data_IF_258170315698
#
_entry.id   IF_258170315698
#
_cell.length_a   1.000
_cell.length_b   1.000
_cell.length_c   1.000
_cell.angle_alpha   90.00
_cell.angle_beta   90.00
_cell.angle_gamma   90.00
#
_symmetry.space_group_name_H-M   'P 1'
#
loop_
_entity.id
_entity.type
_entity.pdbx_description
1 polymer ?
#
# COMPACT_ATOMS: atom_id res chain seq x y z
N UNK A 1 -38.65 -28.22 32.92
CA UNK A 1 -38.69 -26.75 33.58
C UNK A 1 -38.31 -26.48 34.67
N UNK A 2 -37.13 -26.02 34.73
CA UNK A 2 -36.56 -25.51 36.49
C UNK A 2 -37.86 -24.33 37.03
N UNK A 3 -38.17 -24.30 38.02
CA UNK A 3 -39.25 -23.24 38.94
C UNK A 3 -37.88 -22.17 38.64
N UNK A 4 -38.29 -21.00 38.73
CA UNK A 4 -37.70 -19.75 38.93
C UNK A 4 -37.29 -19.44 40.34
N UNK A 5 -35.70 -19.57 40.71
CA UNK A 5 -35.66 -19.06 42.29
C UNK A 5 -35.38 -17.68 42.28
N UNK A 6 -36.52 -17.38 43.39
CA UNK A 6 -36.55 -16.37 43.36
C UNK A 6 -35.52 -15.29 44.24
N UNK A 7 -34.35 -15.63 44.95
CA UNK A 7 -33.24 -15.62 45.18
C UNK A 7 -32.54 -15.25 43.83
N UNK A 8 -32.56 -15.40 43.00
CA UNK A 8 -31.68 -15.39 41.53
C UNK A 8 -32.40 -14.79 40.82
N UNK A 9 -33.24 -14.09 41.35
CA UNK A 9 -33.88 -12.72 40.13
C UNK A 9 -34.12 -11.36 41.09
N UNK A 10 -33.03 -11.06 41.74
CA UNK A 10 -32.63 -10.18 42.54
C UNK A 10 -32.67 -8.80 41.47
N UNK A 11 -32.82 -7.63 41.26
CA UNK A 11 -32.63 -6.41 40.84
C UNK A 11 -31.92 -5.77 41.67
N UNK A 12 -30.64 -5.19 40.60
CA UNK A 12 -29.73 -4.47 41.12
C UNK A 12 -30.47 -3.33 41.65
N UNK A 13 -30.00 -2.09 42.67
CA UNK A 13 -30.56 -1.00 43.00
C UNK A 13 -29.88 0.26 42.05
N UNK A 14 -29.08 0.07 41.07
CA UNK A 14 -29.14 0.71 39.81
C UNK A 14 -29.32 0.58 38.60
N UNK A 15 -29.68 1.72 37.70
CA UNK A 15 -29.97 1.52 36.54
C UNK A 15 -29.27 2.58 35.86
N UNK A 16 -29.06 2.38 34.23
CA UNK A 16 -28.48 2.09 33.78
C UNK A 16 -29.35 3.03 31.93
N UNK A 17 -29.42 4.11 31.87
CA UNK A 17 -30.51 4.47 30.83
C UNK A 17 -32.00 3.91 30.61
N UNK A 18 -32.84 3.72 32.08
CA UNK A 18 -33.66 3.17 32.42
C UNK A 18 -33.47 1.62 32.60
N UNK A 19 -32.79 1.12 32.15
CA UNK A 19 -32.57 -0.74 32.04
C UNK A 19 -32.27 -0.97 33.64
N UNK A 20 -32.75 -1.69 33.84
CA UNK A 20 -32.16 -2.20 35.58
C UNK A 20 -31.89 -3.93 34.98
N UNK A 21 -30.64 -4.11 35.62
CA UNK A 21 -30.05 -5.28 35.57
C UNK A 21 -30.41 -6.87 36.63
N UNK A 22 -29.96 -7.75 36.87
CA UNK A 22 -30.28 -8.73 37.54
C UNK A 22 -29.45 -9.20 38.25
N UNK A 23 -28.95 -9.39 39.51
CA UNK A 23 -28.16 -9.80 40.13
C UNK A 23 -27.64 -11.32 40.04
N UNK A 24 -27.45 -12.18 39.00
CA UNK A 24 -27.72 -13.11 38.83
C UNK A 24 -25.56 -13.77 38.61
N UNK A 25 -25.84 -14.71 39.16
CA UNK A 25 -24.11 -15.06 39.48
C UNK A 25 -23.90 -15.67 37.68
N UNK A 26 -22.44 -15.62 37.34
CA UNK A 26 -21.83 -16.27 36.38
C UNK A 26 -22.08 -17.35 36.42
N UNK A 27 -22.28 -18.33 34.82
CA UNK A 27 -22.36 -19.60 34.23
C UNK A 27 -21.31 -20.15 34.81
N UNK A 28 -21.08 -21.27 35.68
CA UNK A 28 -19.69 -21.63 36.34
C UNK A 28 -19.08 -21.98 35.19
N UNK A 29 -19.31 -22.97 34.21
CA UNK A 29 -18.74 -23.13 33.06
C UNK A 29 -18.25 -21.83 32.49
N UNK A 30 -18.54 -20.81 32.31
CA UNK A 30 -17.87 -19.34 32.02
C UNK A 30 -16.66 -19.09 32.56
N UNK A 31 -17.38 -18.96 33.97
CA UNK A 31 -15.93 -18.82 35.27
C UNK A 31 -15.06 -19.88 35.02
N UNK A 32 -15.24 -21.31 34.82
CA UNK A 32 -13.65 -22.19 34.45
C UNK A 32 -13.01 -21.52 32.93
N UNK A 33 -13.82 -21.27 32.20
CA UNK A 33 -12.91 -20.98 30.97
C UNK A 33 -12.14 -19.56 31.60
N UNK A 34 -12.73 -18.57 31.96
CA UNK A 34 -11.97 -17.31 32.02
C UNK A 34 -10.92 -18.00 32.89
N UNK A 35 -10.96 -18.93 33.79
CA UNK A 35 -9.71 -19.13 34.69
C UNK A 35 -8.69 -19.81 33.77
N UNK A 36 -9.09 -20.77 32.64
CA UNK A 36 -7.94 -22.00 32.10
C UNK A 36 -7.59 -20.66 31.22
N UNK A 37 -8.77 -19.76 30.65
CA UNK A 37 -7.31 -18.61 29.69
C UNK A 37 -6.46 -17.74 30.43
N UNK A 38 -6.83 -17.46 31.79
CA UNK A 38 -5.89 -16.68 32.51
C UNK A 38 -4.66 -17.59 32.45
N UNK A 39 -4.98 -19.07 33.11
CA UNK A 39 -3.81 -19.91 33.74
C UNK A 39 -3.06 -20.37 32.04
N UNK A 40 -3.66 -20.34 31.11
CA UNK A 40 -2.78 -20.64 29.39
C UNK A 40 -2.05 -19.74 29.57
N UNK A 41 -2.70 -18.05 29.46
CA UNK A 41 -2.39 -16.63 29.27
C UNK A 41 -0.83 -16.76 29.99
N UNK A 42 -1.11 -17.06 31.30
CA UNK A 42 0.64 -17.42 32.61
C UNK A 42 1.60 -18.44 31.46
N UNK A 43 1.50 -19.27 31.46
CA UNK A 43 1.83 -20.76 30.90
C UNK A 43 2.47 -20.07 29.49
N UNK A 44 1.95 -19.23 28.80
CA UNK A 44 2.34 -19.21 27.42
C UNK A 44 3.40 -17.94 27.56
N UNK A 45 3.05 -16.89 28.37
CA UNK A 45 3.64 -15.94 28.57
C UNK A 45 4.94 -16.04 29.34
N UNK A 46 4.95 -16.72 30.32
CA UNK A 46 5.92 -16.83 31.60
C UNK A 46 7.17 -17.92 31.33
N UNK A 47 6.24 -18.81 30.45
CA UNK A 47 7.52 -20.12 30.27
C UNK A 47 8.45 -19.59 29.22
N UNK A 48 9.98 -19.73 29.87
CA UNK A 48 10.82 -19.48 28.50
C UNK A 48 11.01 -20.96 27.41
N UNK A 49 10.99 -20.17 25.90
CA UNK A 49 11.40 -21.08 24.97
C UNK A 49 10.11 -22.32 24.86
N UNK A 50 8.82 -21.41 25.38
CA UNK A 50 7.61 -22.14 24.68
C UNK A 50 7.37 -22.70 23.26
N UNK A 51 7.27 -23.92 23.78
CA UNK A 51 6.83 -24.62 22.25
C UNK A 51 5.45 -24.04 21.21
N UNK A 52 4.93 -23.83 22.48
CA UNK A 52 3.45 -23.11 22.30
C UNK A 52 3.37 -21.86 21.16
N UNK A 53 4.85 -20.95 21.38
CA UNK A 53 4.95 -19.37 20.93
C UNK A 53 5.55 -19.57 19.08
N UNK A 54 5.67 -20.72 19.38
CA UNK A 54 6.99 -20.62 17.05
C UNK A 54 7.56 -19.69 17.33
N UNK A 55 8.44 -19.94 16.46
CA UNK A 55 9.61 -18.78 16.21
C UNK A 55 9.24 -17.28 16.20
N UNK A 56 8.18 -16.60 16.78
CA UNK A 56 7.40 -15.34 16.96
C UNK A 56 7.07 -14.71 15.53
N UNK A 57 6.13 -13.91 15.40
CA UNK A 57 5.44 -13.30 14.24
C UNK A 57 6.63 -12.88 13.49
N UNK A 58 7.33 -11.74 13.71
CA UNK A 58 8.43 -11.25 13.15
C UNK A 58 9.71 -12.21 12.43
N UNK A 59 9.76 -13.48 12.81
CA UNK A 59 10.48 -14.30 12.31
C UNK A 59 9.87 -14.97 11.42
N UNK A 60 8.59 -15.33 11.42
CA UNK A 60 7.76 -15.83 10.34
C UNK A 60 7.36 -14.96 9.08
N UNK A 61 7.03 -13.84 9.80
CA UNK A 61 7.20 -12.56 8.79
C UNK A 61 8.63 -12.46 8.05
N UNK A 62 9.80 -12.57 8.22
CA UNK A 62 10.55 -11.97 7.79
C UNK A 62 11.48 -13.66 6.68
N UNK A 63 11.00 -14.29 7.04
CA UNK A 63 11.31 -15.81 6.15
C UNK A 63 9.78 -16.01 5.01
N UNK A 64 8.86 -15.11 5.56
CA UNK A 64 7.73 -15.37 4.13
C UNK A 64 8.14 -13.82 3.55
N UNK A 65 8.90 -13.29 3.81
CA UNK A 65 9.35 -12.06 2.92
C UNK A 65 10.25 -12.90 1.96
N UNK A 66 11.43 -13.15 2.64
CA UNK A 66 12.69 -13.86 2.43
C UNK A 66 12.14 -14.96 0.87
N UNK A 67 11.08 -16.03 1.17
CA UNK A 67 11.10 -17.02 0.28
C UNK A 67 9.83 -16.01 -0.66
N UNK A 68 9.13 -15.29 -0.51
CA UNK A 68 8.49 -14.46 -1.68
C UNK A 68 9.23 -13.25 -2.63
N UNK A 69 10.15 -13.08 -1.89
CA UNK A 69 11.77 -12.34 -2.12
C UNK A 69 12.17 -13.61 -3.57
N UNK A 70 12.07 -15.01 -3.04
CA UNK A 70 12.79 -15.71 -3.52
C UNK A 70 12.02 -15.97 -5.05
N UNK A 71 10.82 -16.32 -5.03
CA UNK A 71 10.32 -16.58 -5.72
C UNK A 71 9.52 -15.69 -6.95
N UNK A 72 9.58 -14.16 -6.45
CA UNK A 72 9.51 -13.09 -6.82
C UNK A 72 10.54 -12.23 -6.70
N UNK A 73 11.88 -12.66 -7.79
CA UNK A 73 13.20 -11.95 -7.16
C UNK A 73 12.53 -10.52 -7.92
N UNK A 74 13.23 -9.06 -7.45
CA UNK A 74 12.73 -8.03 -8.26
C UNK A 74 13.15 -7.81 -9.38
N UNK A 75 12.36 -7.89 -10.70
CA UNK A 75 12.79 -7.46 -11.60
C UNK A 75 13.66 -6.36 -11.96
N UNK A 76 14.90 -7.39 -12.58
CA UNK A 76 16.42 -6.34 -12.70
C UNK A 76 15.92 -4.99 -13.50
N UNK A 77 16.07 -4.07 -12.73
CA UNK A 77 15.83 -2.66 -12.83
C UNK A 77 16.59 -2.39 -14.62
N UNK A 78 15.44 -2.18 -15.18
CA UNK A 78 15.98 -1.85 -16.72
C UNK A 78 16.95 -0.77 -16.34
N UNK A 79 18.31 -0.74 -17.01
CA UNK A 79 19.13 -0.32 -17.51
C UNK A 79 18.81 1.07 -17.70
N UNK A 80 19.35 2.18 -17.46
CA UNK A 80 18.42 3.77 -18.18
C UNK A 80 19.49 3.73 -19.55
N UNK A 81 20.50 2.96 -20.13
CA UNK A 81 20.57 2.80 -21.51
C UNK A 81 19.34 2.18 -22.06
N UNK A 82 18.82 0.91 -21.53
CA UNK A 82 17.74 0.12 -22.41
C UNK A 82 16.59 1.21 -22.68
N UNK A 83 16.17 2.04 -21.44
CA UNK A 83 15.39 2.41 -21.48
C UNK A 83 15.38 3.40 -22.30
N UNK A 84 16.58 4.48 -22.79
CA UNK A 84 16.61 5.28 -23.84
C UNK A 84 16.25 4.93 -25.27
N UNK A 85 16.74 3.55 -25.39
CA UNK A 85 16.89 2.84 -26.09
C UNK A 85 15.17 2.16 -27.01
N UNK A 86 14.40 2.40 -26.15
CA UNK A 86 13.16 1.70 -25.89
C UNK A 86 12.16 3.17 -26.64
N UNK A 87 12.71 4.86 -26.04
CA UNK A 87 12.17 5.87 -26.31
C UNK A 87 11.85 6.24 -28.03
N UNK A 88 12.73 5.14 -28.58
CA UNK A 88 12.52 5.14 -30.40
C UNK A 88 11.45 4.75 -30.71
N UNK A 89 11.27 3.47 -30.09
CA UNK A 89 10.01 2.79 -30.31
C UNK A 89 8.82 3.26 -30.29
N UNK A 90 8.24 3.15 -31.66
CA UNK A 90 6.73 3.92 -31.70
C UNK A 90 5.68 2.87 -31.28
N UNK A 91 5.38 2.13 -31.06
CA UNK A 91 5.28 0.76 -30.65
C UNK A 91 5.36 1.08 -29.36
N UNK A 92 6.28 1.07 -28.72
CA UNK A 92 6.40 1.42 -26.99
C UNK A 92 5.47 2.73 -26.77
N UNK A 93 5.95 3.66 -27.04
CA UNK A 93 6.13 4.98 -27.09
C UNK A 93 3.97 4.73 -27.26
N UNK A 94 3.57 4.19 -28.14
CA UNK A 94 2.01 4.54 -28.15
C UNK A 94 1.48 3.67 -27.25
N UNK A 95 1.69 2.37 -26.59
CA UNK A 95 1.30 1.74 -25.52
C UNK A 95 1.34 2.63 -24.47
N UNK A 96 2.28 3.04 -24.07
CA UNK A 96 2.97 4.07 -22.79
C UNK A 96 1.33 5.16 -23.02
N UNK A 97 0.94 5.47 -24.01
CA UNK A 97 -0.09 6.60 -24.35
C UNK A 97 -1.31 6.40 -24.33
N UNK A 98 -1.40 5.30 -24.61
CA UNK A 98 -2.97 4.44 -24.55
C UNK A 98 -2.58 4.29 -22.56
N UNK A 99 -1.94 3.12 -22.05
CA UNK A 99 -2.05 3.29 -20.75
C UNK A 99 -1.82 5.03 -19.92
N UNK A 100 -1.32 5.62 -20.00
CA UNK A 100 -1.42 6.76 -19.61
C UNK A 100 -2.70 7.60 -19.40
N UNK A 101 -3.19 7.64 -20.53
CA UNK A 101 -4.17 8.24 -20.64
C UNK A 101 -5.51 7.60 -19.87
N UNK A 102 -5.52 6.46 -19.59
CA UNK A 102 -6.64 5.65 -19.27
C UNK A 102 -6.28 5.28 -17.82
N UNK A 103 -5.32 5.37 -17.43
CA UNK A 103 -4.75 5.55 -15.63
C UNK A 103 -4.34 6.59 -14.96
N UNK A 104 -3.07 7.41 -15.95
CA UNK A 104 -2.23 8.73 -15.22
C UNK A 104 -3.24 9.79 -15.74
N UNK A 105 -4.06 10.02 -16.53
CA UNK A 105 -4.27 11.35 -16.83
C UNK A 105 -5.51 11.97 -15.78
N UNK A 106 -6.22 10.96 -14.90
CA UNK A 106 -6.74 11.42 -14.30
C UNK A 106 -6.07 12.67 -12.92
N UNK A 107 -4.77 12.36 -12.75
CA UNK A 107 -4.09 13.14 -12.13
C UNK A 107 -2.86 14.18 -12.81
N UNK A 108 -2.50 13.53 -13.87
CA UNK A 108 -1.36 14.18 -15.06
C UNK A 108 -1.88 14.96 -15.68
N UNK A 109 -3.31 14.81 -16.30
CA UNK A 109 -4.45 15.12 -17.15
C UNK A 109 -3.68 13.97 -18.91
N UNK A 110 -4.66 14.43 -19.50
CA UNK A 110 -4.14 14.01 -20.99
C UNK A 110 -3.25 14.07 -21.82
N UNK A 111 -2.98 15.56 -21.66
CA UNK A 111 -1.67 16.06 -22.32
C UNK A 111 0.12 16.08 -21.28
N UNK A 112 -0.14 15.44 -19.96
CA UNK A 112 1.48 15.12 -18.87
C UNK A 112 0.84 16.96 -18.55
N UNK A 113 0.13 18.31 -18.82
CA UNK A 113 0.60 19.32 -17.84
C UNK A 113 0.20 19.44 -16.77
N UNK A 114 -0.17 18.33 -15.68
CA UNK A 114 -1.02 18.73 -14.47
C UNK A 114 -1.90 19.09 -13.79
N UNK A 115 -2.74 18.27 -12.79
CA UNK A 115 -3.36 18.90 -12.52
C UNK A 115 -3.62 18.94 -10.88
N UNK A 116 -3.96 17.08 -10.42
CA UNK A 116 -3.52 16.72 -8.91
C UNK A 116 -2.05 16.48 -9.18
N UNK A 117 -1.56 15.80 -9.63
CA UNK A 117 -0.24 15.16 -9.85
C UNK A 117 0.42 17.14 -10.51
N UNK A 118 1.93 16.31 -10.85
CA UNK A 118 2.25 17.84 -11.22
C UNK A 118 2.81 17.55 -12.49
N UNK A 119 2.69 18.57 -12.86
CA UNK A 119 3.52 18.83 -14.72
C UNK A 119 4.85 17.78 -15.07
N UNK A 120 4.35 16.65 -16.18
CA UNK A 120 5.65 16.01 -16.69
C UNK A 120 6.40 16.87 -17.94
N UNK A 121 5.26 17.57 -18.37
CA UNK A 121 6.19 18.69 -19.45
C UNK A 121 7.32 19.36 -19.47
N UNK A 122 7.53 19.80 -18.07
CA UNK A 122 8.65 20.78 -18.09
C UNK A 122 10.33 20.20 -17.21
N UNK A 123 11.00 20.92 -17.00
CA UNK A 123 12.09 20.43 -16.84
C UNK A 123 12.16 20.49 -14.92
N UNK A 124 11.28 20.44 -14.50
CA UNK A 124 11.07 20.48 -12.85
C UNK A 124 10.85 19.25 -12.50
N UNK A 125 11.07 18.59 -11.68
CA UNK A 125 10.91 17.41 -10.92
C UNK A 125 11.14 17.18 -9.15
N UNK A 126 10.24 16.34 -9.07
CA UNK A 126 9.61 16.27 -7.05
C UNK A 126 10.40 14.85 -7.08
N UNK A 127 10.94 14.20 -8.13
CA UNK A 127 11.08 12.55 -7.95
C UNK A 127 12.23 11.96 -8.40
N UNK A 128 13.07 12.89 -9.01
CA UNK A 128 14.34 12.98 -10.35
C UNK A 128 13.07 12.76 -11.91
N UNK A 129 14.19 13.43 -13.08
CA UNK A 129 13.99 13.51 -14.13
C UNK A 129 14.38 12.51 -14.91
N UNK A 130 15.54 11.57 -14.45
CA UNK A 130 15.84 10.82 -15.26
C UNK A 130 14.99 9.77 -15.96
N UNK A 131 15.13 9.46 -17.31
CA UNK A 131 14.02 8.10 -17.51
C UNK A 131 14.33 7.29 -16.32
N UNK A 132 14.91 6.13 -15.66
CA UNK A 132 15.05 5.69 -14.96
C UNK A 132 14.53 5.92 -13.38
N UNK A 133 14.95 7.05 -12.94
CA UNK A 133 14.08 7.82 -11.85
C UNK A 133 12.50 7.93 -12.20
N UNK A 134 12.19 8.60 -13.32
CA UNK A 134 10.57 8.01 -13.82
C UNK A 134 10.27 6.76 -13.48
N UNK A 135 10.85 5.91 -13.98
CA UNK A 135 11.05 4.38 -14.10
C UNK A 135 10.40 4.00 -12.95
N UNK A 136 11.15 4.17 -11.84
CA UNK A 136 11.72 4.10 -10.56
C UNK A 136 10.03 4.47 -9.62
N UNK A 137 9.72 5.66 -10.03
CA UNK A 137 8.63 6.89 -9.57
C UNK A 137 7.55 5.39 -9.42
N UNK A 138 7.36 5.38 -10.99
CA UNK A 138 6.09 4.94 -10.83
C UNK A 138 6.09 3.30 -10.67
N UNK A 139 7.18 2.74 -10.20
CA UNK A 139 6.96 0.90 -9.83
C UNK A 139 6.78 1.51 -8.43
N UNK A 140 7.48 2.50 -8.00
CA UNK A 140 7.55 2.60 -6.23
C UNK A 140 5.94 3.35 -5.75
N UNK A 141 5.58 4.33 -6.63
CA UNK A 141 4.72 5.29 -6.52
C UNK A 141 5.42 6.45 -5.29
N UNK A 142 4.75 7.37 -4.83
CA UNK A 142 4.37 8.48 -4.07
C UNK A 142 3.40 8.24 -2.92
N UNK A 143 3.44 7.09 -2.45
CA UNK A 143 2.37 6.84 -1.57
C UNK A 143 1.88 7.98 -0.39
N UNK A 144 2.19 8.89 0.36
CA UNK A 144 2.48 9.93 1.03
C UNK A 144 1.65 11.42 0.10
N UNK A 145 2.40 11.11 -1.33
CA UNK A 145 1.48 12.46 -1.91
C UNK A 145 0.12 11.72 -2.52
N UNK A 146 -0.70 10.33 -2.46
CA UNK A 146 -1.29 9.73 -3.45
C UNK A 146 -1.10 8.95 -5.00
N UNK A 147 0.26 9.19 -4.88
CA UNK A 147 0.47 8.09 -6.35
C UNK A 147 0.47 6.76 -5.82
N UNK A 148 0.00 5.66 -6.36
CA UNK A 148 0.00 4.58 -5.93
C UNK A 148 1.28 3.81 -6.72
N UNK A 149 1.24 2.46 -6.16
CA UNK A 149 3.08 1.75 -6.85
C UNK A 149 2.31 1.43 -7.73
N UNK A 150 2.52 1.16 -9.23
CA UNK A 150 1.87 0.96 -10.21
C UNK A 150 2.61 -0.27 -10.33
N UNK A 151 3.82 -0.40 -9.81
CA UNK A 151 4.57 -2.23 -9.67
C UNK A 151 3.74 -3.60 -9.67
N UNK A 152 2.84 -2.92 -8.41
CA UNK A 152 2.36 -4.33 -8.02
C UNK A 152 0.99 -3.92 -9.01
N UNK A 153 0.79 -3.22 -9.71
CA UNK A 153 -0.84 -2.77 -10.10
C UNK A 153 -0.91 -3.29 -11.61
N UNK A 154 0.50 -2.73 -12.21
CA UNK A 154 1.04 -3.56 -14.01
C UNK A 154 2.12 -3.80 -14.14
N UNK A 155 1.85 -5.10 -14.76
CA UNK A 155 3.16 -5.29 -15.48
C UNK A 155 4.18 -4.85 -15.86
N UNK A 156 5.15 -5.35 -15.92
CA UNK A 156 6.74 -4.36 -16.06
C UNK A 156 6.71 -3.80 -17.34
N UNK A 157 6.17 -4.50 -18.35
CA UNK A 157 6.20 -3.95 -19.82
C UNK A 157 5.48 -2.48 -20.29
N UNK A 158 4.42 -3.02 -19.10
CA UNK A 158 3.68 -1.50 -19.01
C UNK A 158 3.84 -0.71 -18.34
N UNK A 159 4.96 -0.81 -17.04
CA UNK A 159 5.69 0.33 -16.74
C UNK A 159 5.94 0.69 -17.06
N UNK A 160 7.51 0.18 -18.24
CA UNK A 160 8.03 0.58 -18.79
C UNK A 160 7.53 1.53 -20.15
N UNK A 161 6.68 1.05 -20.55
CA UNK A 161 5.95 1.98 -21.61
C UNK A 161 5.90 3.29 -20.97
N UNK A 162 4.92 3.12 -20.16
CA UNK A 162 4.66 4.28 -19.55
C UNK A 162 5.70 4.99 -18.94
N UNK A 163 6.91 4.65 -18.52
CA UNK A 163 7.93 5.83 -18.32
C UNK A 163 8.46 6.23 -19.59
N UNK A 164 8.38 5.21 -20.63
CA UNK A 164 8.71 6.03 -22.09
C UNK A 164 8.10 6.95 -22.39
N UNK A 165 6.84 6.94 -22.31
CA UNK A 165 5.65 7.44 -23.23
C UNK A 165 5.61 8.82 -21.85
N UNK A 166 5.87 8.85 -20.63
CA UNK A 166 6.38 10.29 -19.81
C UNK A 166 7.55 10.69 -20.21
N UNK A 167 8.31 9.95 -20.23
CA UNK A 167 9.93 10.85 -21.09
C UNK A 167 9.87 11.44 -22.09
N UNK A 168 8.93 10.82 -22.71
CA UNK A 168 8.40 11.62 -24.35
C UNK A 168 7.59 12.66 -24.37
N UNK A 169 7.04 13.63 -23.13
CA UNK A 169 6.06 14.50 -23.08
C UNK A 169 6.90 15.28 -22.59
N UNK A 170 8.44 15.53 -22.28
CA UNK A 170 8.89 16.71 -22.20
C UNK A 170 9.49 17.86 -23.39
N UNK A 171 9.04 18.98 -22.83
CA UNK A 171 9.20 19.82 -23.87
C UNK A 171 7.59 20.12 -25.25
N UNK A 172 6.61 19.25 -24.68
CA UNK A 172 5.21 19.24 -25.29
C UNK A 172 4.33 20.33 -25.01
N UNK A 173 5.09 21.56 -23.69
CA UNK A 173 4.08 22.74 -23.64
C UNK A 173 2.43 22.82 -24.16
N UNK A 174 2.13 21.95 -23.00
CA UNK A 174 0.13 21.83 -23.12
C UNK A 174 0.11 23.50 -22.55
N UNK A 175 -1.46 23.70 -23.11
CA UNK A 175 -1.91 25.28 -22.64
C UNK A 175 -1.95 24.73 -21.46
N UNK A 176 -2.11 25.95 -20.49
CA UNK A 176 -2.32 25.99 -19.06
C UNK A 176 -1.60 24.92 -18.13
N UNK A 177 -0.33 24.48 -17.95
CA UNK A 177 -0.01 23.92 -17.41
C UNK A 177 0.65 24.10 -15.73
N UNK A 178 0.49 23.06 -14.93
CA UNK A 178 0.58 23.68 -13.68
C UNK A 178 1.93 24.00 -13.40
N UNK A 179 1.99 25.01 -12.75
CA UNK A 179 3.13 25.68 -12.13
C UNK A 179 4.60 24.88 -11.71
N UNK A 180 5.63 24.96 -12.51
CA UNK A 180 6.65 24.09 -12.11
C UNK A 180 7.46 23.77 -10.25
N UNK A 181 7.02 22.13 -10.38
CA UNK A 181 6.94 21.92 -9.08
C UNK A 181 8.83 20.90 -8.94
N UNK A 182 9.90 21.51 -8.30
CA UNK A 182 11.02 20.87 -7.68
C UNK A 182 12.15 21.41 -8.11
N UNK A 183 13.12 20.24 -8.71
CA UNK A 183 14.08 20.60 -8.73
C UNK A 183 14.51 20.56 -10.39
N UNK A 184 15.20 22.02 -10.84
CA UNK A 184 15.34 21.97 -12.24
C UNK A 184 16.57 20.63 -12.85
N UNK A 185 16.22 19.89 -13.42
CA UNK A 185 16.98 18.98 -14.04
C UNK A 185 16.68 18.78 -15.51
N UNK A 186 17.73 19.49 -16.29
CA UNK A 186 17.89 19.90 -17.44
C UNK A 186 18.52 18.90 -18.77
N UNK A 187 16.92 18.37 -19.65
CA UNK A 187 17.37 17.30 -20.38
C UNK A 187 17.80 17.75 -21.87
N UNK A 188 19.14 17.39 -22.07
CA UNK A 188 19.21 17.71 -23.93
C UNK A 188 19.22 17.16 -24.36
N UNK A 189 18.91 17.85 -25.32
CA UNK A 189 17.51 17.58 -26.73
C UNK A 189 18.46 16.44 -27.60
#
# INVERSE_FOLDING_TARGET
MTTPNPEQDRLLDHSYDGIQEFDNPLPRWWVWIFWACIAFAAVYGLVPNNPLRGPGRMVEYNAALAEAARLHPPEAEMSEAALLALTSDAKTVAAGKQLFVTTCAACHRPDGGGLIGPNLTDDYWLHGGTIAEIHHTIVNGVLDKGMPNWGKMLKPEQVTAAAVYVWSLHGTNPPNPKEPQGVLVPREK
#
